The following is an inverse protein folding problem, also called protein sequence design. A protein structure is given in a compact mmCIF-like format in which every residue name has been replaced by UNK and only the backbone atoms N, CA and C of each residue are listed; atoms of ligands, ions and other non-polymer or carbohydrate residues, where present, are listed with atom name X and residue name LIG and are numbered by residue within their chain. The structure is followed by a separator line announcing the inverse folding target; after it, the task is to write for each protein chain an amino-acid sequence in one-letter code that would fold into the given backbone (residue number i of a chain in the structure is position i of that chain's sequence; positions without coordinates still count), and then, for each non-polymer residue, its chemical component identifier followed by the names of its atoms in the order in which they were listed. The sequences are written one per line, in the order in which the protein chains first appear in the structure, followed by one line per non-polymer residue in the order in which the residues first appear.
data_IF_099480045526
#
_entry.id   IF_099480045526
#
_cell.length_a   1.000
_cell.length_b   1.000
_cell.length_c   1.000
_cell.angle_alpha   90.00
_cell.angle_beta   90.00
_cell.angle_gamma   90.00
#
_symmetry.space_group_name_H-M   'P 1'
#
loop_
_entity.id
_entity.type
_entity.pdbx_description
1 polymer ?
#
# COMPACT_ATOMS: atom_id res chain seq x y z
N UNK A 1 3.05 -1.48 -13.49
CA UNK A 1 2.78 -0.99 -13.59
C UNK A 1 1.89 -0.31 -15.04
N UNK A 2 1.46 0.75 -15.49
CA UNK A 2 0.27 0.70 -16.09
C UNK A 2 0.89 1.55 -17.56
N UNK A 3 0.73 0.36 -18.69
CA UNK A 3 0.90 0.91 -20.00
C UNK A 3 0.72 2.08 -20.68
N UNK A 4 1.60 3.12 -20.60
CA UNK A 4 1.41 4.63 -21.18
C UNK A 4 0.69 4.49 -22.22
N UNK A 5 0.88 3.63 -23.48
CA UNK A 5 0.05 3.76 -24.58
C UNK A 5 -1.22 3.46 -24.14
N UNK A 6 -1.64 2.62 -23.69
CA UNK A 6 -3.02 2.68 -22.89
C UNK A 6 -3.69 3.86 -22.05
N UNK A 7 -2.62 4.29 -21.29
CA UNK A 7 -3.10 5.57 -20.53
C UNK A 7 -3.25 6.87 -21.86
N UNK A 8 -2.58 6.96 -22.33
CA UNK A 8 -3.01 7.50 -24.06
C UNK A 8 -4.01 7.76 -24.63
N UNK A 9 -4.55 6.49 -24.77
CA UNK A 9 -5.47 6.07 -25.39
C UNK A 9 -7.28 6.43 -24.44
N UNK A 10 -6.69 6.42 -22.95
CA UNK A 10 -7.82 6.59 -21.97
C UNK A 10 -8.00 8.24 -22.13
N UNK A 11 -7.28 9.17 -22.58
CA UNK A 11 -7.31 10.50 -22.33
C UNK A 11 -8.35 10.69 -23.57
N UNK A 12 -9.61 11.95 -22.82
CA UNK A 12 -10.76 12.33 -23.27
C UNK A 12 -10.46 13.24 -24.19
N UNK A 13 -11.01 13.12 -25.61
CA UNK A 13 -11.35 14.51 -26.54
C UNK A 13 -11.53 15.90 -25.95
N UNK A 14 -10.93 16.92 -26.18
CA UNK A 14 -11.97 17.98 -26.11
C UNK A 14 -12.78 18.13 -26.86
N UNK A 15 -14.11 17.62 -25.95
CA UNK A 15 -15.77 17.43 -26.84
C UNK A 15 -16.41 18.15 -25.54
N UNK A 16 -16.98 18.22 -25.30
CA UNK A 16 -18.44 18.96 -24.61
C UNK A 16 -19.27 17.73 -23.64
N UNK A 17 -18.94 16.19 -24.69
CA UNK A 17 -20.07 15.51 -23.84
C UNK A 17 -18.91 14.90 -23.27
N UNK A 18 -17.22 15.12 -23.32
CA UNK A 18 -16.58 14.18 -22.06
C UNK A 18 -16.64 14.95 -21.08
N UNK A 19 -16.02 14.70 -19.68
CA UNK A 19 -15.11 15.43 -19.11
C UNK A 19 -13.78 15.24 -19.12
N UNK A 20 -13.07 16.30 -19.00
CA UNK A 20 -11.82 16.71 -19.54
C UNK A 20 -10.77 16.24 -18.63
N UNK A 21 -10.23 14.80 -19.16
CA UNK A 21 -8.79 14.51 -18.36
C UNK A 21 -8.01 16.02 -18.34
N UNK A 22 -7.18 15.38 -16.71
CA UNK A 22 -6.68 16.61 -16.44
C UNK A 22 -5.46 15.89 -15.46
N UNK A 23 -5.29 14.36 -14.66
CA UNK A 23 -4.97 13.86 -13.93
C UNK A 23 -4.50 12.43 -14.38
N UNK A 24 -3.38 12.06 -13.53
CA UNK A 24 -2.45 10.76 -14.08
C UNK A 24 -2.54 10.34 -11.98
N UNK A 25 -3.15 9.61 -11.57
CA UNK A 25 -3.41 9.00 -10.44
C UNK A 25 -2.05 7.57 -10.24
N UNK A 26 -1.19 7.51 -9.64
CA UNK A 26 -0.30 6.41 -9.66
C UNK A 26 -0.55 6.26 -8.19
N UNK A 27 -0.83 4.84 -8.15
CA UNK A 27 -0.65 3.88 -6.48
C UNK A 27 0.97 3.55 -5.82
N UNK A 28 1.16 3.69 -4.78
CA UNK A 28 2.77 3.31 -4.46
C UNK A 28 2.60 2.92 -2.82
N UNK A 29 2.86 1.27 -2.86
CA UNK A 29 3.07 0.20 -3.64
C UNK A 29 1.66 -0.48 -4.18
N UNK A 30 1.62 -0.96 -4.95
CA UNK A 30 0.65 -1.71 -5.78
C UNK A 30 0.64 -3.43 -5.40
N UNK A 31 -0.15 -3.15 -4.06
CA UNK A 31 -0.64 -4.50 -4.04
C UNK A 31 0.86 -5.10 -3.50
N UNK A 32 1.67 -4.41 -2.36
CA UNK A 32 2.87 -4.29 -2.05
C UNK A 32 3.99 -3.97 -2.89
N UNK A 33 3.55 -4.15 -4.37
CA UNK A 33 4.57 -4.06 -5.10
C UNK A 33 5.02 -2.47 -5.38
N UNK A 34 6.45 -2.73 -5.00
CA UNK A 34 6.70 -0.93 -5.83
C UNK A 34 7.00 -0.80 -6.78
N UNK A 35 6.35 0.60 -7.29
CA UNK A 35 6.55 1.37 -8.45
C UNK A 35 7.88 1.36 -8.90
N UNK A 36 8.88 1.08 -9.94
CA UNK A 36 9.86 1.30 -10.20
C UNK A 36 10.68 3.03 -10.63
N UNK A 37 11.32 3.55 -10.02
CA UNK A 37 11.91 4.65 -10.20
C UNK A 37 12.10 5.52 -11.51
N UNK A 38 12.55 4.58 -12.47
CA UNK A 38 12.46 4.81 -13.87
C UNK A 38 10.92 5.01 -15.07
N UNK A 39 10.11 4.20 -14.54
CA UNK A 39 8.83 4.11 -14.60
C UNK A 39 8.11 5.54 -14.05
N UNK A 40 8.20 5.82 -12.77
CA UNK A 40 7.75 7.31 -12.53
C UNK A 40 8.35 8.72 -13.49
N UNK A 41 9.81 8.55 -13.48
CA UNK A 41 10.12 8.93 -13.99
C UNK A 41 9.82 9.22 -15.64
N UNK A 42 9.09 7.76 -16.44
CA UNK A 42 8.63 7.99 -17.61
C UNK A 42 7.63 8.84 -17.48
N UNK A 43 6.09 7.80 -16.50
CA UNK A 43 5.24 8.70 -16.20
C UNK A 43 5.07 10.20 -16.22
N UNK A 44 6.10 10.84 -15.79
CA UNK A 44 6.42 12.19 -15.12
C UNK A 44 6.77 13.40 -16.63
N UNK A 45 7.53 12.44 -17.44
CA UNK A 45 7.41 12.88 -18.56
C UNK A 45 6.42 12.97 -19.90
N UNK A 46 5.72 11.65 -19.73
CA UNK A 46 4.27 11.36 -20.25
C UNK A 46 3.36 12.24 -19.98
N UNK A 47 3.55 12.58 -18.59
CA UNK A 47 1.89 13.71 -18.36
C UNK A 47 2.31 15.34 -18.63
N UNK A 48 4.22 15.42 -18.52
CA UNK A 48 4.10 16.74 -18.59
C UNK A 48 3.71 17.03 -20.35
N UNK A 49 4.23 16.27 -21.30
CA UNK A 49 4.00 16.32 -22.99
C UNK A 49 2.50 16.55 -23.40
N UNK A 50 1.72 16.08 -22.30
CA UNK A 50 -0.06 16.49 -22.50
C UNK A 50 -0.38 17.11 -21.42
N UNK A 51 0.04 17.93 -20.61
CA UNK A 51 -0.43 18.65 -20.49
C UNK A 51 -1.54 18.08 -18.75
N UNK A 52 -1.04 16.93 -18.83
CA UNK A 52 -1.69 16.38 -17.14
C UNK A 52 -1.25 16.84 -16.01
N UNK A 53 -1.43 16.96 -15.06
CA UNK A 53 -1.04 16.53 -13.31
C UNK A 53 -1.01 15.40 -13.22
N UNK A 54 0.14 15.08 -12.13
CA UNK A 54 0.49 13.52 -11.68
C UNK A 54 -0.18 13.66 -10.35
N UNK A 55 -0.60 12.36 -9.61
CA UNK A 55 -1.43 12.47 -7.96
C UNK A 55 -0.40 10.55 -7.81
N UNK A 56 -0.16 11.16 -6.31
CA UNK A 56 0.40 9.84 -5.75
C UNK A 56 -0.73 9.41 -4.92
N UNK A 57 -1.44 8.28 -5.20
CA UNK A 57 -2.11 7.80 -3.91
C UNK A 57 -1.06 7.16 -2.82
N UNK A 58 -0.40 7.79 -2.24
CA UNK A 58 1.16 7.27 -1.49
C UNK A 58 0.82 6.34 -0.12
N UNK A 59 -0.31 5.37 -0.58
CA UNK A 59 -0.77 4.42 0.90
C UNK A 59 0.33 4.17 1.25
N UNK A 60 1.15 3.11 1.02
CA UNK A 60 2.47 2.77 0.87
C UNK A 60 3.56 3.17 0.64
N UNK A 61 3.80 4.63 0.65
CA UNK A 61 5.16 4.90 0.02
C UNK A 61 6.47 5.03 0.97
N UNK A 62 5.80 5.06 2.43
CA UNK A 62 7.31 4.92 3.01
C UNK A 62 7.36 3.62 3.15
N UNK A 63 6.91 2.58 2.85
CA UNK A 63 7.06 1.39 2.75
C UNK A 63 8.26 1.06 1.42
N UNK A 64 7.56 1.29 0.06
CA UNK A 64 8.20 1.84 -1.11
C UNK A 64 9.92 2.60 -0.91
N UNK A 65 9.67 3.94 0.09
CA UNK A 65 10.76 4.27 0.35
C UNK A 65 11.68 3.29 0.93
N UNK A 66 11.59 2.88 1.94
CA UNK A 66 12.47 1.77 2.64
C UNK A 66 12.59 0.45 1.83
N UNK A 67 12.00 -0.44 0.99
CA UNK A 67 12.18 -1.08 0.44
C UNK A 67 13.69 -0.40 -0.51
N UNK A 68 13.31 0.66 -1.05
CA UNK A 68 14.47 0.80 -2.01
C UNK A 68 15.27 1.48 -1.75
N UNK A 69 15.91 1.90 -0.88
CA UNK A 69 16.58 2.43 0.46
C UNK A 69 17.25 4.00 0.47
N UNK A 70 16.06 4.89 -0.26
CA UNK A 70 16.10 5.77 -0.62
C UNK A 70 15.31 6.75 0.02
N UNK A 71 15.41 8.58 0.12
CA UNK A 71 14.25 9.39 0.79
C UNK A 71 13.42 8.90 0.38
N UNK A 72 11.85 9.00 1.05
CA UNK A 72 10.46 9.46 0.52
C UNK A 72 10.39 10.62 -0.60
N UNK A 73 11.41 11.71 -0.50
CA UNK A 73 11.51 12.71 -1.04
C UNK A 73 11.53 12.51 -2.62
N UNK A 74 12.51 11.50 -3.09
CA UNK A 74 12.85 10.79 -4.50
C UNK A 74 11.76 10.38 -4.96
N UNK A 75 10.64 9.60 -3.95
CA UNK A 75 9.59 9.73 -5.12
C UNK A 75 8.38 10.24 -5.00
N UNK A 76 8.37 10.93 -3.97
CA UNK A 76 7.35 12.18 -3.86
C UNK A 76 7.18 13.05 -4.84
N UNK A 77 8.60 13.72 -5.16
CA UNK A 77 8.92 14.86 -5.71
C UNK A 77 8.81 14.87 -7.38
N UNK A 78 8.69 13.78 -7.93
CA UNK A 78 7.74 14.04 -9.41
C UNK A 78 6.94 13.97 -9.01
N UNK A 79 5.67 14.37 -8.32
CA UNK A 79 4.60 14.09 -8.28
C UNK A 79 3.99 15.82 -7.89
N UNK A 80 2.57 16.02 -8.51
CA UNK A 80 2.17 17.60 -8.40
C UNK A 80 1.54 17.48 -6.73
N UNK A 81 0.47 16.26 -6.64
CA UNK A 81 0.43 16.47 -5.44
C UNK A 81 0.19 14.30 -4.84
N UNK A 82 0.24 14.44 -3.71
CA UNK A 82 0.76 13.02 -2.95
C UNK A 82 -0.10 13.22 -1.63
N UNK A 83 -1.29 11.73 -1.59
CA UNK A 83 -1.51 11.56 -0.45
C UNK A 83 -0.63 10.26 0.41
N UNK A 84 -0.45 10.60 1.38
CA UNK A 84 0.47 9.88 2.73
C UNK A 84 -0.56 9.10 3.43
N UNK A 85 -0.52 8.19 3.85
CA UNK A 85 -1.31 7.55 5.06
C UNK A 85 -0.71 6.91 6.31
N UNK A 86 -1.07 7.48 7.33
CA UNK A 86 -0.03 7.33 8.63
C UNK A 86 -0.70 6.16 9.70
N UNK A 87 -1.78 5.79 9.10
CA UNK A 87 -2.21 4.74 9.77
C UNK A 87 -2.40 3.17 9.40
N UNK A 88 -1.57 3.66 8.73
CA UNK A 88 -0.83 2.03 8.04
C UNK A 88 0.36 1.37 8.90
N UNK A 89 1.15 0.93 8.22
CA UNK A 89 2.58 0.44 8.40
C UNK A 89 3.04 1.29 9.63
N UNK A 90 3.38 3.07 9.81
CA UNK A 90 3.28 3.58 10.52
C UNK A 90 2.65 3.83 11.89
N UNK A 91 1.07 3.23 12.04
CA UNK A 91 0.89 2.85 13.28
C UNK A 91 0.26 4.05 13.81
N UNK A 92 -0.02 5.06 13.56
CA UNK A 92 -0.87 6.07 13.49
C UNK A 92 -2.49 5.88 14.00
N UNK A 93 -3.47 6.23 15.28
CA UNK A 93 -4.33 5.87 14.80
C UNK A 93 -5.57 6.23 14.08
N UNK A 94 -5.23 7.12 13.21
CA UNK A 94 -5.53 7.72 12.26
C UNK A 94 -5.13 9.00 11.42
N UNK A 95 -5.94 8.86 9.83
CA UNK A 95 -5.46 10.03 9.50
C UNK A 95 -4.37 9.61 8.19
N UNK A 96 -4.46 11.26 7.21
CA UNK A 96 -3.27 10.95 5.86
C UNK A 96 -2.89 12.12 5.82
N UNK A 97 -1.90 12.34 5.47
CA UNK A 97 -1.26 14.00 5.17
C UNK A 97 -1.14 13.99 3.37
N UNK A 98 -2.32 15.01 2.90
CA UNK A 98 -2.49 15.81 1.60
C UNK A 98 -0.92 16.55 1.42
N UNK A 99 -0.10 16.35 0.47
CA UNK A 99 0.80 17.18 0.29
C UNK A 99 0.65 17.95 -1.37
N UNK A 100 1.45 19.43 -1.49
CA UNK A 100 1.71 19.55 -2.84
C UNK A 100 1.88 21.18 -2.67
N UNK A 101 1.37 21.86 -3.99
CA UNK A 101 1.47 23.49 -3.91
C UNK A 101 0.70 23.77 -2.92
N UNK A 102 1.29 25.35 -2.21
CA UNK A 102 0.78 26.30 -1.47
C UNK A 102 -0.99 26.37 -1.89
N UNK A 103 -1.36 26.93 -2.84
CA UNK A 103 -2.73 27.16 -3.86
C UNK A 103 -3.60 26.12 -3.97
N UNK A 104 -2.75 24.63 -4.07
CA UNK A 104 -3.80 23.43 -4.05
C UNK A 104 -4.14 23.24 -2.61
N UNK A 105 -3.03 23.26 -1.75
CA UNK A 105 -3.52 22.97 -0.47
C UNK A 105 -4.50 23.85 0.46
N UNK A 106 -4.09 25.36 0.15
CA UNK A 106 -5.38 26.28 0.25
C UNK A 106 -6.67 25.59 -0.24
N UNK A 107 -7.15 25.44 -1.34
CA UNK A 107 -8.20 25.16 -1.97
C UNK A 107 -8.39 23.77 -1.32
N UNK A 108 -7.92 22.51 -1.25
CA UNK A 108 -7.69 21.41 -0.49
C UNK A 108 -8.70 21.43 0.92
N UNK A 109 -7.91 22.34 1.75
CA UNK A 109 -8.52 22.65 3.01
C UNK A 109 -9.72 23.25 3.51
N UNK A 110 -10.20 24.29 2.22
CA UNK A 110 -11.84 24.62 1.75
C UNK A 110 -12.88 23.24 1.50
N UNK A 111 -12.26 22.46 0.21
CA UNK A 111 -13.38 20.88 0.42
C UNK A 111 -12.95 20.27 1.59
N UNK A 112 -11.59 20.02 2.48
CA UNK A 112 -12.10 19.27 3.73
C UNK A 112 -13.11 19.60 4.76
N UNK A 113 -13.28 21.18 4.91
CA UNK A 113 -13.95 21.38 5.76
C UNK A 113 -15.41 21.08 5.15
N UNK A 114 -15.92 21.50 3.95
CA UNK A 114 -17.03 21.02 3.27
C UNK A 114 -17.57 19.90 3.12
N UNK A 115 -16.72 18.93 3.15
CA UNK A 115 -17.12 17.71 3.11
C UNK A 115 -17.43 17.02 4.68
N UNK A 116 -16.90 17.67 5.48
CA UNK A 116 -17.14 17.43 6.84
C UNK A 116 -15.69 16.76 7.76
N UNK A 117 -14.82 17.00 7.03
CA UNK A 117 -13.37 16.98 7.59
C UNK A 117 -12.47 17.87 8.31
N UNK A 118 -13.69 19.00 8.58
CA UNK A 118 -12.94 20.03 9.57
C UNK A 118 -12.59 19.91 11.22
N UNK A 119 -11.99 18.59 11.55
CA UNK A 119 -12.09 18.46 12.69
C UNK A 119 -11.47 19.87 14.03
N UNK A 120 -12.05 20.27 14.92
CA UNK A 120 -11.33 21.18 15.65
C UNK A 120 -10.43 20.66 16.88
N UNK A 121 -9.35 21.25 17.65
CA UNK A 121 -8.93 20.50 18.67
C UNK A 121 -7.60 19.15 18.14
N UNK A 122 -7.28 19.13 16.70
CA UNK A 122 -6.87 17.70 16.42
C UNK A 122 -5.78 17.48 16.36
N UNK A 123 -4.85 18.51 17.75
CA UNK A 123 -3.75 18.29 17.97
C UNK A 123 -3.50 16.86 18.80
N UNK A 124 -4.46 16.33 19.40
CA UNK A 124 -4.25 14.88 19.97
C UNK A 124 -3.70 14.18 19.15
N UNK A 125 -4.37 13.88 17.82
CA UNK A 125 -4.51 13.09 16.55
C UNK A 125 -2.82 13.30 15.81
N UNK A 126 -2.85 14.27 15.79
CA UNK A 126 -1.71 15.30 14.89
C UNK A 126 -0.12 14.83 15.71
N UNK A 127 -0.55 14.94 17.10
CA UNK A 127 0.71 14.38 18.00
C UNK A 127 1.22 13.17 17.51
N UNK A 128 0.32 11.77 17.36
CA UNK A 128 0.42 10.79 17.27
C UNK A 128 0.66 10.68 15.53
N UNK A 129 0.51 11.24 14.79
CA UNK A 129 0.90 11.20 13.68
C UNK A 129 2.76 11.92 13.35
N UNK A 130 3.12 13.07 14.23
CA UNK A 130 4.32 13.33 14.23
C UNK A 130 5.10 12.02 14.81
N UNK A 131 4.86 11.40 15.78
CA UNK A 131 5.63 10.15 16.73
C UNK A 131 5.55 9.24 15.95
N UNK A 132 4.60 9.14 14.94
CA UNK A 132 4.79 7.82 13.66
C UNK A 132 6.03 8.10 12.82
N UNK A 133 5.78 9.45 12.13
CA UNK A 133 6.73 9.68 11.35
C UNK A 133 8.20 10.18 11.44
N UNK A 134 8.32 9.97 13.02
CA UNK A 134 10.11 10.29 13.80
C UNK A 134 10.28 9.01 14.17
N UNK A 135 9.26 8.16 14.28
CA UNK A 135 10.29 6.86 14.82
C UNK A 135 9.57 5.75 14.26
N UNK A 136 8.64 5.54 13.54
CA UNK A 136 7.78 4.21 12.92
C UNK A 136 8.33 4.09 11.35
N UNK A 137 9.37 5.16 10.65
CA UNK A 137 9.62 4.63 9.54
C UNK A 137 10.56 3.71 8.91
N UNK A 138 11.73 3.88 10.26
CA UNK A 138 13.06 2.43 9.45
C UNK A 138 12.30 1.06 9.89
N UNK A 139 11.71 0.96 11.34
CA UNK A 139 10.99 -0.15 11.09
C UNK A 139 10.13 -0.61 10.61
N UNK A 140 9.88 -0.01 9.19
CA UNK A 140 8.82 -0.76 8.41
C UNK A 140 10.20 -2.27 7.99
N UNK A 141 10.90 -1.52 7.42
CA UNK A 141 12.14 -2.86 7.38
C UNK A 141 12.14 -3.97 7.94
N UNK A 142 11.55 -4.20 9.57
CA UNK A 142 11.29 -5.24 9.96
C UNK A 142 9.78 -6.13 9.32
N UNK A 143 8.56 -4.96 9.14
CA UNK A 143 7.41 -5.58 8.21
C UNK A 143 8.01 -5.83 7.42
N UNK A 144 9.06 -5.82 6.08
CA UNK A 144 9.31 -6.90 5.29
C UNK A 144 9.94 -7.53 5.63
N UNK A 145 10.63 -7.78 6.78
CA UNK A 145 12.19 -8.98 7.25
C UNK A 145 10.71 -10.07 7.45
N UNK A 146 9.76 -9.87 7.91
CA UNK A 146 8.72 -10.29 8.36
C UNK A 146 7.48 -11.28 7.45
N UNK A 147 7.53 -10.53 6.60
CA UNK A 147 7.03 -10.94 5.16
C UNK A 147 7.76 -11.66 4.80
N UNK A 148 9.35 -11.76 4.52
CA UNK A 148 9.95 -12.36 3.74
C UNK A 148 10.34 -13.42 4.43
N UNK A 149 10.43 -13.67 5.76
CA UNK A 149 10.24 -14.60 6.03
C UNK A 149 9.20 -15.51 6.20
N UNK A 150 8.07 -15.44 6.53
CA UNK A 150 6.63 -16.02 6.66
C UNK A 150 6.51 -16.49 5.10
N UNK A 151 6.85 -15.73 4.17
CA UNK A 151 6.44 -16.14 2.33
C UNK A 151 7.59 -17.57 2.31
N UNK A 152 8.79 -17.20 2.94
CA UNK A 152 9.99 -18.40 3.55
C UNK A 152 8.98 -19.64 3.14
N UNK A 153 8.98 -19.30 5.33
CA UNK A 153 8.44 -20.85 5.44
C UNK A 153 6.80 -21.32 4.54
N UNK A 154 6.02 -20.60 4.21
CA UNK A 154 5.10 -20.90 3.38
C UNK A 154 5.41 -21.79 2.33
N UNK A 155 6.91 -21.27 1.40
CA UNK A 155 6.75 -22.00 -0.10
C UNK A 155 7.59 -23.43 0.33
N UNK A 156 7.78 -23.42 1.46
CA UNK A 156 8.25 -25.13 1.86
C UNK A 156 7.11 -25.85 2.31
N UNK A 157 5.49 -25.06 2.07
CA UNK A 157 4.27 -26.28 2.48
C UNK A 157 3.65 -26.94 0.86
N UNK A 158 4.01 -27.63 0.29
CA UNK A 158 3.92 -28.40 -0.80
C UNK A 158 2.25 -27.85 -0.89
N UNK A 159 1.45 -28.16 -0.09
CA UNK A 159 -0.22 -27.98 -0.12
C UNK A 159 -0.16 -25.83 -0.65
N UNK A 160 0.46 -25.34 -0.18
CA UNK A 160 0.26 -23.67 -0.03
C UNK A 160 1.30 -22.88 -1.32
N UNK A 161 2.10 -23.91 -2.24
CA UNK A 161 2.85 -23.52 -3.05
C UNK A 161 2.82 -24.41 -3.83
N UNK A 162 2.79 -24.17 -5.28
CA UNK A 162 2.78 -24.94 -6.32
C UNK A 162 3.62 -24.18 -7.69
N UNK A 163 3.60 -24.87 -8.40
CA UNK A 163 3.90 -24.02 -9.83
C UNK A 163 2.72 -23.34 -10.36
N UNK A 164 1.98 -23.59 -10.23
CA UNK A 164 0.14 -22.91 -10.79
C UNK A 164 0.01 -21.68 -9.55
N UNK A 165 0.45 -22.17 -8.91
CA UNK A 165 -0.14 -21.42 -7.45
C UNK A 165 1.14 -20.82 -6.25
N UNK A 166 2.13 -20.24 -6.93
CA UNK A 166 3.26 -19.68 -5.97
C UNK A 166 2.68 -18.87 -4.68
N UNK A 167 3.79 -19.29 -3.45
CA UNK A 167 3.26 -18.00 -2.63
C UNK A 167 4.30 -16.87 -3.34
N UNK A 168 3.76 -15.67 -3.12
CA UNK A 168 3.77 -14.35 -3.71
C UNK A 168 4.44 -13.74 -2.41
N UNK A 169 5.49 -12.57 -2.56
CA UNK A 169 5.91 -11.84 -1.37
C UNK A 169 6.53 -10.79 -2.08
N UNK A 170 5.49 -9.24 -1.23
CA UNK A 170 5.96 -7.44 -1.80
C UNK A 170 6.03 -6.94 -0.69
N UNK A 171 7.43 -6.27 0.05
CA UNK A 171 7.53 -5.62 1.11
C UNK A 171 6.85 -6.20 2.21
N UNK A 172 5.89 -5.88 2.79
CA UNK A 172 5.16 -6.03 4.01
C UNK A 172 3.85 -6.97 3.71
N UNK A 173 3.61 -7.02 2.21
CA UNK A 173 2.85 -8.48 1.90
C UNK A 173 2.80 -9.90 1.56
N UNK A 174 2.05 -10.97 2.48
CA UNK A 174 2.29 -12.31 1.39
C UNK A 174 0.79 -12.20 1.05
N UNK A 175 0.79 -13.01 -0.15
CA UNK A 175 -0.33 -13.52 -1.23
C UNK A 175 -0.51 -15.06 -1.50
N UNK A 176 -1.17 -15.87 -0.91
CA UNK A 176 -1.55 -17.20 -1.25
C UNK A 176 -2.72 -17.11 -2.47
N UNK A 177 -2.69 -17.91 -3.16
CA UNK A 177 -3.83 -18.62 -3.94
C UNK A 177 -4.24 -19.94 -3.04
N UNK A 178 -4.63 -20.27 -2.61
CA UNK A 178 -5.64 -21.49 -2.22
C UNK A 178 -6.25 -22.33 -3.24
N UNK A 179 -6.20 -23.41 -2.93
CA UNK A 179 -7.65 -24.48 -3.63
C UNK A 179 -8.97 -23.86 -2.90
N UNK A 180 -9.84 -24.27 -3.86
CA UNK A 180 -11.34 -23.41 -3.39
C UNK A 180 -11.71 -24.25 -1.82
N UNK A 181 -11.35 -25.78 -1.54
CA UNK A 181 -11.84 -26.50 -0.58
C UNK A 181 -10.83 -25.34 0.64
N UNK A 182 -9.71 -25.50 0.32
CA UNK A 182 -8.69 -25.08 1.71
C UNK A 182 -9.59 -23.49 1.95
N UNK A 183 -9.04 -22.45 0.83
CA UNK A 183 -9.79 -21.18 1.01
C UNK A 183 -11.40 -21.03 2.23
N UNK A 184 -12.27 -22.24 2.07
CA UNK A 184 -13.53 -21.53 2.24
C UNK A 184 -13.13 -22.43 3.97
N UNK A 185 -12.60 -23.04 4.18
CA UNK A 185 -12.30 -24.33 5.88
C UNK A 185 -11.12 -23.53 6.49
N UNK A 186 -10.23 -23.19 6.03
CA UNK A 186 -9.39 -22.60 6.55
C UNK A 186 -9.36 -21.44 7.71
N UNK A 187 -10.12 -20.12 7.14
CA UNK A 187 -10.62 -19.09 7.99
C UNK A 187 -11.11 -19.97 9.48
N UNK A 188 -11.84 -20.98 9.14
CA UNK A 188 -12.54 -21.16 10.66
C UNK A 188 -11.65 -22.01 11.49
N UNK A 189 -10.89 -23.09 10.65
CA UNK A 189 -9.86 -23.69 11.34
C UNK A 189 -9.09 -22.53 11.90
N UNK A 190 -8.90 -22.05 11.58
CA UNK A 190 -7.20 -21.00 12.13
C UNK A 190 -8.13 -19.69 13.34
N UNK A 191 -9.52 -19.56 13.06
CA UNK A 191 -10.41 -19.11 14.08
C UNK A 191 -10.30 -19.75 15.64
N UNK A 192 -10.50 -21.02 15.28
CA UNK A 192 -10.62 -22.16 16.38
C UNK A 192 -9.09 -22.13 16.96
N UNK A 193 -7.90 -21.83 16.63
CA UNK A 193 -6.29 -21.71 17.12
C UNK A 193 -6.10 -20.56 17.86
N UNK A 194 -7.27 -19.35 17.58
CA UNK A 194 -7.12 -18.29 17.85
C UNK A 194 -6.31 -17.04 16.69
N UNK A 195 -6.45 -17.55 15.84
CA UNK A 195 -6.04 -16.56 14.50
C UNK A 195 -6.80 -16.29 13.30
N UNK A 196 -7.25 -15.15 13.36
CA UNK A 196 -7.76 -14.30 12.85
C UNK A 196 -7.53 -13.94 11.18
N UNK A 197 -8.22 -14.48 10.32
CA UNK A 197 -7.69 -14.22 8.89
C UNK A 197 -8.92 -13.92 7.98
N UNK A 198 -8.94 -12.59 6.78
CA UNK A 198 -10.05 -12.99 6.19
C UNK A 198 -9.95 -13.51 5.67
N UNK A 199 -11.51 -14.14 5.10
CA UNK A 199 -11.78 -15.40 4.29
C UNK A 199 -11.80 -14.42 2.74
N UNK A 200 -10.89 -14.27 2.09
CA UNK A 200 -10.34 -13.91 0.70
C UNK A 200 -9.73 -14.99 -0.47
N UNK A 201 -9.42 -15.18 -1.15
CA UNK A 201 -8.72 -15.65 -2.32
C UNK A 201 -8.75 -14.48 -3.91
N UNK A 202 -7.22 -14.11 -3.69
CA UNK A 202 -5.78 -14.95 -3.04
C UNK A 202 -5.91 -14.33 -1.63
N UNK A 203 -5.77 -15.40 -0.70
CA UNK A 203 -5.95 -14.90 0.55
C UNK A 203 -4.30 -13.82 0.70
N UNK A 204 -4.29 -12.43 1.33
CA UNK A 204 -3.68 -11.53 1.61
C UNK A 204 -3.10 -11.14 3.14
N UNK A 205 -1.73 -11.46 3.71
CA UNK A 205 -1.34 -11.70 4.83
C UNK A 205 -0.18 -10.14 4.79
N UNK A 206 -0.73 -9.44 5.56
CA UNK A 206 0.03 -8.02 5.57
C UNK A 206 0.62 -7.49 7.02
N UNK A 207 2.03 -7.49 6.94
CA UNK A 207 2.51 -7.94 8.37
C UNK A 207 2.64 -6.13 9.01
N UNK A 208 2.57 -5.68 10.26
CA UNK A 208 2.74 -4.82 10.63
C UNK A 208 3.46 -4.70 12.18
N UNK A 209 3.65 -3.95 12.94
CA UNK A 209 3.96 -3.74 14.23
C UNK A 209 3.27 -4.29 15.12
N UNK A 210 1.89 -4.82 15.23
CA UNK A 210 1.31 -5.61 15.99
C UNK A 210 1.31 -6.85 15.66
N UNK A 211 2.22 -7.28 15.01
CA UNK A 211 2.23 -9.03 14.55
C UNK A 211 3.81 -9.24 14.84
N UNK A 212 4.26 -9.69 15.37
CA UNK A 212 5.39 -10.02 16.33
C UNK A 212 5.89 -11.10 15.27
N UNK A 213 7.43 -11.80 15.13
CA UNK A 213 8.46 -12.89 14.58
C UNK A 213 7.37 -14.15 15.58
N UNK A 214 7.30 -13.98 16.64
CA UNK A 214 6.68 -15.02 17.62
C UNK A 214 4.97 -15.50 17.26
N UNK A 215 4.54 -15.05 16.99
CA UNK A 215 2.92 -15.06 16.17
C UNK A 215 3.14 -15.45 14.67
N UNK A 216 3.98 -15.26 14.00
CA UNK A 216 4.11 -15.51 12.62
C UNK A 216 4.42 -17.08 13.22
N UNK A 217 5.66 -17.50 13.89
CA UNK A 217 5.82 -18.74 13.91
C UNK A 217 4.92 -19.72 14.40
N UNK A 218 4.32 -19.06 15.40
CA UNK A 218 2.82 -19.70 15.82
C UNK A 218 2.01 -20.36 14.65
N UNK A 219 1.14 -19.03 13.91
CA UNK A 219 1.22 -19.24 12.56
C UNK A 219 1.23 -20.25 11.51
N UNK A 220 2.83 -20.35 11.43
CA UNK A 220 3.68 -21.37 10.91
C UNK A 220 2.95 -23.01 11.49
N UNK A 221 3.20 -23.21 12.76
CA UNK A 221 3.16 -24.59 13.17
C UNK A 221 1.63 -24.70 12.89
N UNK A 222 0.68 -23.74 13.07
CA UNK A 222 -0.92 -24.05 13.13
C UNK A 222 -0.75 -24.23 11.68
N UNK A 223 -0.26 -23.54 11.25
CA UNK A 223 -0.77 -24.32 9.46
C UNK A 223 0.18 -25.69 9.07
N UNK A 224 1.20 -25.94 9.60
CA UNK A 224 1.75 -27.39 9.45
C UNK A 224 0.88 -28.37 9.95
N UNK A 225 -0.04 -28.40 11.00
CA UNK A 225 -0.73 -28.94 11.51
C UNK A 225 -2.19 -29.34 10.68
N UNK A 226 -2.34 -28.27 10.01
CA UNK A 226 -3.51 -28.47 8.92
C UNK A 226 -3.31 -28.83 7.51
N UNK A 227 -2.09 -28.64 7.59
CA UNK A 227 -1.63 -29.83 6.41
C UNK A 227 -0.33 -30.67 6.18
#
# INVERSE_FOLDING_TARGET
TLDLDKVAAAIKPNDFHFARTRLLALENTVGGKVIPQHYIAEARRFTRNRNLLMHLDGARAFNAAVANGIPLKEITGQFDSVSLCLSKGLGAPVGSVLCGSRAFIETARKWRKMVGGGMRQVGIIAAAGLYALQHNIERLQEDHDNAQWLANQLRLMPALNTDEMPVQQETNMVFLMLPPAIAQTLPEYLKKQGVLILAMNPLRLVLHKDVSRADLERFVEILKEAF
#
